data_IF_830087837498
#
_entry.id   IF_830087837498
#
_cell.length_a   1.000
_cell.length_b   1.000
_cell.length_c   1.000
_cell.angle_alpha   90.00
_cell.angle_beta   90.00
_cell.angle_gamma   90.00
#
_symmetry.space_group_name_H-M   'P 1'
#
loop_
_entity.id
_entity.type
_entity.pdbx_description
1 polymer ?
#
# COMPACT_ATOMS: atom_id res chain seq x y z
N UNK A 1 -200.16 -43.08 8.59
CA UNK A 1 -200.33 -41.84 8.39
C UNK A 1 -199.58 -40.65 8.89
N UNK A 2 -199.26 -40.26 7.62
CA UNK A 2 -198.75 -38.32 7.50
C UNK A 2 -198.17 -37.74 8.79
N UNK A 3 -197.32 -36.97 8.13
CA UNK A 3 -197.02 -35.65 8.31
C UNK A 3 -195.85 -35.10 9.68
N UNK A 4 -195.34 -34.17 9.45
CA UNK A 4 -194.65 -32.81 8.65
C UNK A 4 -193.69 -31.88 9.43
N UNK A 5 -193.01 -30.83 8.44
CA UNK A 5 -192.06 -29.97 8.64
C UNK A 5 -192.43 -28.70 9.94
N UNK A 6 -190.94 -28.42 10.33
CA UNK A 6 -190.71 -26.86 10.59
C UNK A 6 -189.32 -26.91 11.79
N UNK A 7 -188.34 -26.88 11.24
CA UNK A 7 -187.16 -25.70 11.83
C UNK A 7 -186.11 -25.80 11.09
N UNK A 8 -185.41 -24.85 11.04
CA UNK A 8 -183.96 -24.90 10.06
C UNK A 8 -183.54 -23.27 9.91
N UNK A 9 -183.87 -22.09 10.68
CA UNK A 9 -183.36 -20.53 10.37
C UNK A 9 -182.38 -19.85 11.01
N UNK A 10 -182.07 -21.00 12.20
CA UNK A 10 -181.12 -19.84 13.29
C UNK A 10 -179.41 -20.62 13.34
N UNK A 11 -178.97 -21.15 12.50
CA UNK A 11 -177.52 -21.51 12.60
C UNK A 11 -176.45 -20.92 10.99
N UNK A 12 -177.24 -20.06 10.01
CA UNK A 12 -176.20 -19.53 9.04
C UNK A 12 -175.35 -18.23 9.09
N UNK A 13 -175.58 -17.30 10.18
CA UNK A 13 -174.69 -16.14 10.14
C UNK A 13 -173.39 -16.30 11.03
N UNK A 14 -173.30 -17.43 11.95
CA UNK A 14 -172.44 -17.96 12.50
C UNK A 14 -171.16 -18.13 11.72
N UNK A 15 -171.39 -18.70 10.53
CA UNK A 15 -169.95 -19.58 9.53
C UNK A 15 -169.64 -19.04 8.71
N UNK A 16 -170.47 -17.33 8.12
CA UNK A 16 -169.74 -16.62 7.39
C UNK A 16 -168.25 -15.77 8.16
N UNK A 17 -168.54 -15.12 9.11
CA UNK A 17 -167.51 -14.51 10.12
C UNK A 17 -166.09 -15.38 10.05
N UNK A 18 -166.74 -16.25 10.35
CA UNK A 18 -165.36 -17.61 10.42
C UNK A 18 -165.01 -17.60 9.00
N UNK A 19 -165.56 -17.99 8.43
CA UNK A 19 -165.40 -18.29 7.08
C UNK A 19 -164.19 -16.67 6.21
N UNK A 20 -164.51 -15.75 6.68
CA UNK A 20 -163.50 -14.19 6.79
C UNK A 20 -162.20 -14.69 6.89
N UNK A 21 -162.65 -15.09 8.30
CA UNK A 21 -161.42 -14.77 9.58
C UNK A 21 -160.23 -15.35 8.95
N UNK A 22 -161.11 -17.36 8.50
CA UNK A 22 -159.88 -18.10 7.62
C UNK A 22 -159.26 -17.63 6.67
N UNK A 23 -159.87 -16.53 5.81
CA UNK A 23 -159.48 -15.88 4.74
C UNK A 23 -158.03 -15.15 5.13
N UNK A 24 -158.90 -14.30 5.92
CA UNK A 24 -157.56 -13.04 6.49
C UNK A 24 -156.49 -14.02 6.94
N UNK A 25 -156.71 -14.74 7.71
CA UNK A 25 -155.19 -15.24 8.55
C UNK A 25 -154.86 -16.37 7.26
N UNK A 26 -155.28 -16.78 6.31
CA UNK A 26 -154.90 -17.58 4.86
C UNK A 26 -153.94 -16.16 4.02
N UNK A 27 -154.67 -15.28 4.20
CA UNK A 27 -153.79 -13.74 3.08
C UNK A 27 -153.04 -13.42 3.88
N UNK A 28 -152.91 -13.35 4.97
CA UNK A 28 -151.62 -12.78 6.07
C UNK A 28 -150.44 -13.99 5.82
N UNK A 29 -150.59 -15.22 5.93
CA UNK A 29 -149.93 -16.25 5.64
C UNK A 29 -149.38 -16.31 4.18
N UNK A 30 -150.44 -16.17 3.16
CA UNK A 30 -149.63 -15.70 2.09
C UNK A 30 -148.80 -14.82 1.14
N UNK A 31 -149.34 -13.12 2.57
CA UNK A 31 -148.36 -12.12 2.26
C UNK A 31 -147.17 -12.60 3.14
N UNK A 32 -146.93 -13.22 4.26
CA UNK A 32 -145.76 -13.34 4.89
C UNK A 32 -144.92 -14.07 4.27
N UNK A 33 -145.21 -15.09 3.25
CA UNK A 33 -144.37 -15.50 2.62
C UNK A 33 -144.20 -15.39 1.56
N UNK A 34 -144.89 -14.19 0.92
CA UNK A 34 -144.09 -14.02 -0.47
C UNK A 34 -143.03 -12.72 -0.13
N UNK A 35 -143.25 -11.90 0.92
CA UNK A 35 -142.24 -11.08 1.39
C UNK A 35 -140.55 -12.23 2.20
N UNK A 36 -141.08 -13.17 2.52
CA UNK A 36 -140.03 -14.18 2.87
C UNK A 36 -139.40 -14.62 1.50
N UNK A 37 -140.06 -15.16 0.45
CA UNK A 37 -139.32 -15.37 -0.91
C UNK A 37 -139.06 -14.10 -1.31
N UNK A 38 -139.55 -13.04 -1.09
CA UNK A 38 -138.78 -11.64 -2.07
C UNK A 38 -137.36 -11.29 -1.25
N UNK A 39 -137.50 -11.94 0.07
CA UNK A 39 -136.34 -11.39 0.63
C UNK A 39 -135.13 -12.73 0.75
N UNK A 40 -135.62 -13.71 0.19
CA UNK A 40 -134.52 -14.90 -0.05
C UNK A 40 -133.94 -14.75 -1.40
N UNK A 41 -135.15 -13.95 -2.75
CA UNK A 41 -134.17 -13.95 -3.75
C UNK A 41 -133.67 -12.65 -3.63
N UNK A 42 -134.00 -11.76 -2.68
CA UNK A 42 -132.82 -10.84 -2.90
C UNK A 42 -131.21 -10.98 -2.49
N UNK A 43 -131.49 -11.88 -1.29
CA UNK A 43 -130.05 -12.25 -0.60
C UNK A 43 -129.33 -13.28 -1.61
N UNK A 44 -129.83 -14.22 -2.67
CA UNK A 44 -129.53 -15.17 -3.54
C UNK A 44 -128.97 -14.16 -4.40
N UNK A 45 -129.45 -13.01 -4.84
CA UNK A 45 -129.28 -11.83 -5.78
C UNK A 45 -127.68 -11.56 -5.67
N UNK A 46 -127.65 -10.95 -4.21
CA UNK A 46 -126.53 -10.38 -3.70
C UNK A 46 -125.26 -11.44 -3.51
N UNK A 47 -125.59 -12.78 -2.97
CA UNK A 47 -124.41 -13.79 -3.52
C UNK A 47 -123.98 -14.07 -4.80
N UNK A 48 -124.91 -14.05 -5.56
CA UNK A 48 -124.65 -14.38 -7.10
C UNK A 48 -123.85 -12.61 -7.46
N UNK A 49 -124.06 -11.85 -7.27
CA UNK A 49 -123.07 -10.81 -7.47
C UNK A 49 -121.72 -10.44 -6.60
N UNK A 50 -121.72 -11.10 -5.20
CA UNK A 50 -120.25 -11.65 -4.78
C UNK A 50 -119.73 -12.73 -5.38
N UNK A 51 -120.03 -13.82 -6.20
CA UNK A 51 -119.61 -14.87 -6.33
C UNK A 51 -119.07 -14.44 -8.16
N UNK A 52 -119.92 -13.28 -8.71
CA UNK A 52 -118.90 -12.87 -9.65
C UNK A 52 -118.16 -12.29 -9.58
N UNK A 53 -117.92 -10.81 -8.44
CA UNK A 53 -116.82 -10.63 -8.58
C UNK A 53 -115.54 -11.11 -7.74
N UNK A 54 -115.78 -12.23 -7.36
CA UNK A 54 -114.34 -12.55 -6.62
C UNK A 54 -113.95 -13.84 -7.91
N UNK A 55 -114.97 -14.57 -8.73
CA UNK A 55 -114.66 -14.96 -10.26
C UNK A 55 -114.09 -13.92 -10.79
N UNK A 56 -114.59 -12.94 -10.68
CA UNK A 56 -113.34 -11.67 -12.07
C UNK A 56 -112.21 -11.20 -11.19
N UNK A 57 -111.64 -11.49 -9.90
CA UNK A 57 -110.72 -11.45 -9.12
C UNK A 57 -109.37 -12.86 -9.78
N UNK A 58 -110.32 -13.88 -9.82
CA UNK A 58 -109.44 -15.06 -10.16
C UNK A 58 -108.84 -15.37 -11.42
N UNK A 59 -109.95 -14.69 -12.27
CA UNK A 59 -109.72 -14.85 -13.70
C UNK A 59 -109.40 -13.39 -14.87
N UNK A 60 -109.30 -12.49 -13.76
CA UNK A 60 -109.24 -10.83 -14.48
C UNK A 60 -110.11 -10.13 -15.00
N UNK A 61 -109.94 -8.86 -15.25
CA UNK A 61 -110.99 -7.76 -15.75
C UNK A 61 -111.62 -7.57 -17.14
N UNK A 62 -111.03 -8.88 -17.93
CA UNK A 62 -110.98 -9.23 -19.00
C UNK A 62 -111.69 -10.64 -19.59
N UNK A 63 -112.41 -11.16 -19.14
CA UNK A 63 -112.77 -12.24 -19.28
C UNK A 63 -114.12 -12.71 -19.48
N UNK A 64 -114.60 -12.85 -20.53
CA UNK A 64 -116.33 -13.08 -20.89
C UNK A 64 -116.67 -14.58 -20.41
N UNK A 65 -117.88 -14.58 -19.46
CA UNK A 65 -117.82 -16.48 -19.49
C UNK A 65 -118.26 -17.46 -20.71
N UNK A 66 -118.65 -16.26 -21.52
CA UNK A 66 -118.97 -16.97 -22.99
C UNK A 66 -117.71 -17.37 -23.78
N UNK A 67 -117.06 -16.46 -23.77
CA UNK A 67 -115.25 -17.24 -24.49
C UNK A 67 -114.75 -18.59 -23.87
N UNK A 68 -115.02 -18.36 -22.37
CA UNK A 68 -114.80 -19.51 -21.71
C UNK A 68 -115.18 -20.83 -22.27
N UNK A 69 -116.68 -20.76 -22.39
CA UNK A 69 -117.39 -21.91 -22.96
C UNK A 69 -116.79 -22.47 -24.83
N UNK A 70 -116.15 -21.74 -25.34
CA UNK A 70 -115.63 -21.74 -26.39
C UNK A 70 -114.35 -22.62 -26.80
N UNK A 71 -113.63 -22.42 -25.62
CA UNK A 71 -112.59 -23.25 -25.45
C UNK A 71 -112.32 -24.10 -24.30
N UNK A 72 -112.75 -25.66 -24.32
CA UNK A 72 -112.64 -27.19 -23.57
C UNK A 72 -110.88 -26.90 -23.39
N UNK A 73 -110.53 -26.48 -21.98
CA UNK A 73 -109.24 -27.65 -21.80
C UNK A 73 -108.25 -26.65 -21.65
N UNK A 74 -107.86 -25.29 -21.80
CA UNK A 74 -106.57 -24.53 -21.85
C UNK A 74 -106.23 -23.54 -21.19
N UNK A 75 -107.53 -23.09 -20.42
CA UNK A 75 -108.02 -21.87 -19.30
C UNK A 75 -107.10 -22.24 -18.44
N UNK A 76 -106.21 -21.53 -17.87
CA UNK A 76 -105.68 -21.92 -16.45
C UNK A 76 -105.49 -20.75 -15.69
N UNK A 77 -106.55 -20.90 -14.68
CA UNK A 77 -106.68 -19.26 -14.05
C UNK A 77 -105.17 -18.83 -13.31
N UNK A 78 -105.70 -17.49 -13.40
CA UNK A 78 -104.30 -16.00 -12.85
C UNK A 78 -103.26 -17.05 -11.82
N UNK A 79 -103.97 -17.41 -10.67
CA UNK A 79 -103.52 -17.75 -9.75
C UNK A 79 -102.38 -18.65 -9.72
N UNK A 80 -102.98 -19.91 -10.72
CA UNK A 80 -102.02 -20.86 -11.26
C UNK A 80 -100.84 -20.49 -12.35
N UNK A 81 -100.92 -19.87 -13.14
CA UNK A 81 -100.03 -19.00 -13.95
C UNK A 81 -98.97 -18.25 -13.23
N UNK A 82 -98.95 -17.39 -11.95
CA UNK A 82 -98.84 -16.57 -10.97
C UNK A 82 -97.64 -18.06 -10.53
N UNK A 83 -98.22 -19.03 -10.15
CA UNK A 83 -97.60 -20.10 -8.92
C UNK A 83 -96.34 -20.57 -9.95
N UNK A 84 -96.77 -20.95 -11.31
CA UNK A 84 -96.06 -21.79 -12.24
C UNK A 84 -94.76 -20.45 -12.44
N UNK A 85 -94.85 -19.35 -12.52
CA UNK A 85 -93.97 -18.12 -13.23
C UNK A 85 -93.36 -18.18 -11.44
N UNK A 86 -93.68 -18.40 -10.94
CA UNK A 86 -92.86 -18.05 -9.47
C UNK A 86 -91.68 -19.25 -9.26
N UNK A 87 -92.42 -20.44 -9.58
CA UNK A 87 -91.66 -21.26 -9.70
C UNK A 87 -90.35 -21.83 -10.17
N UNK A 88 -90.84 -21.07 -12.20
CA UNK A 88 -89.32 -21.46 -12.89
C UNK A 88 -88.46 -19.78 -12.39
N UNK A 89 -89.19 -19.21 -11.77
CA UNK A 89 -88.07 -17.19 -11.30
C UNK A 89 -87.03 -18.60 -10.43
N UNK A 90 -88.39 -18.97 -9.58
CA UNK A 90 -87.38 -19.85 -8.16
C UNK A 90 -86.37 -20.67 -8.88
N UNK A 91 -86.54 -21.48 -9.47
CA UNK A 91 -85.87 -22.77 -10.26
C UNK A 91 -84.03 -22.10 -11.43
N UNK A 92 -84.42 -20.92 -11.97
CA UNK A 92 -83.50 -19.72 -12.92
C UNK A 92 -83.00 -19.32 -11.64
N UNK A 93 -83.33 -18.65 -10.49
CA UNK A 93 -82.33 -18.05 -9.61
C UNK A 93 -81.62 -19.30 -9.17
N UNK A 94 -81.86 -20.65 -8.60
CA UNK A 94 -81.29 -21.76 -8.27
C UNK A 94 -79.73 -21.39 -9.28
N UNK A 95 -80.54 -21.85 -10.31
CA UNK A 95 -79.59 -22.20 -11.49
C UNK A 95 -78.15 -21.45 -11.84
N UNK A 96 -78.79 -19.56 -11.70
CA UNK A 96 -77.61 -19.03 -11.57
C UNK A 96 -76.93 -18.88 -10.23
N UNK A 97 -77.58 -18.95 -9.37
CA UNK A 97 -76.51 -18.98 -8.19
C UNK A 97 -75.83 -20.41 -8.35
N UNK A 98 -75.77 -21.53 -8.77
CA UNK A 98 -75.15 -22.27 -8.62
C UNK A 98 -74.21 -22.10 -9.66
N UNK A 99 -74.19 -21.61 -10.97
CA UNK A 99 -73.45 -21.52 -11.93
C UNK A 99 -72.65 -20.22 -11.63
N UNK A 100 -73.14 -19.06 -10.57
CA UNK A 100 -72.04 -18.24 -10.04
C UNK A 100 -71.06 -18.69 -8.95
N UNK A 101 -72.13 -19.48 -8.10
CA UNK A 101 -70.62 -20.41 -7.26
C UNK A 101 -70.02 -21.34 -7.62
N UNK A 102 -70.28 -21.91 -9.00
CA UNK A 102 -69.20 -22.78 -9.74
C UNK A 102 -67.95 -22.24 -10.40
N UNK A 103 -68.35 -21.23 -11.23
CA UNK A 103 -67.17 -20.31 -12.11
C UNK A 103 -66.55 -19.38 -11.49
N UNK A 104 -67.35 -18.68 -10.04
CA UNK A 104 -66.55 -18.22 -8.89
C UNK A 104 -65.50 -18.99 -8.24
N UNK A 105 -65.55 -19.92 -7.96
CA UNK A 105 -64.85 -21.00 -7.03
C UNK A 105 -63.73 -21.62 -8.39
N UNK A 106 -64.74 -21.75 -9.50
CA UNK A 106 -63.41 -22.67 -10.37
C UNK A 106 -62.22 -21.48 -10.84
N UNK A 107 -62.73 -19.98 -11.23
CA UNK A 107 -61.67 -18.88 -11.08
C UNK A 107 -61.11 -18.43 -10.09
N UNK A 108 -61.38 -18.63 -8.92
CA UNK A 108 -61.08 -17.95 -7.94
C UNK A 108 -60.21 -18.92 -7.63
N UNK A 109 -60.00 -20.21 -7.56
CA UNK A 109 -58.95 -21.64 -7.35
C UNK A 109 -57.70 -21.40 -8.24
N UNK A 110 -57.95 -20.87 -9.74
CA UNK A 110 -57.42 -20.44 -11.09
C UNK A 110 -56.70 -20.00 -10.28
N UNK A 111 -57.15 -18.61 -9.94
CA UNK A 111 -56.63 -17.18 -9.82
C UNK A 111 -55.25 -17.30 -8.76
N UNK A 112 -56.09 -18.20 -7.87
CA UNK A 112 -55.26 -18.11 -6.33
C UNK A 112 -54.16 -18.80 -6.62
N UNK A 113 -53.80 -19.98 -7.70
CA UNK A 113 -52.85 -20.66 -8.17
C UNK A 113 -51.98 -19.95 -9.05
N UNK A 114 -52.30 -19.13 -9.62
CA UNK A 114 -51.47 -17.58 -10.22
C UNK A 114 -50.23 -17.06 -9.57
N UNK A 115 -51.84 -16.54 -8.26
CA UNK A 115 -50.88 -15.74 -7.56
C UNK A 115 -49.50 -16.15 -6.71
N UNK A 116 -49.67 -17.71 -6.60
CA UNK A 116 -49.05 -18.41 -5.54
C UNK A 116 -47.58 -18.78 -6.67
N UNK A 117 -47.68 -18.69 -7.81
CA UNK A 117 -46.83 -19.17 -8.85
C UNK A 117 -45.74 -17.85 -9.02
N UNK A 118 -46.54 -16.23 -9.28
CA UNK A 118 -46.39 -15.07 -9.48
C UNK A 118 -45.41 -14.76 -8.26
N UNK A 119 -46.01 -15.24 -7.11
CA UNK A 119 -45.62 -14.92 -5.66
C UNK A 119 -43.57 -15.96 -5.61
N UNK A 120 -43.90 -16.37 -6.03
CA UNK A 120 -42.52 -17.88 -6.02
C UNK A 120 -41.37 -17.21 -7.56
N UNK A 121 -42.13 -16.79 -8.07
CA UNK A 121 -41.02 -16.10 -9.12
C UNK A 121 -40.34 -15.05 -8.82
N UNK A 122 -41.60 -14.18 -7.68
CA UNK A 122 -41.02 -12.76 -7.04
C UNK A 122 -40.01 -13.05 -6.38
N UNK A 123 -40.01 -14.00 -5.46
CA UNK A 123 -39.56 -14.74 -4.41
C UNK A 123 -38.11 -15.35 -4.84
N UNK A 124 -37.98 -15.75 -6.08
CA UNK A 124 -37.05 -16.52 -6.96
C UNK A 124 -36.07 -15.46 -7.88
N UNK A 125 -36.58 -14.49 -7.89
CA UNK A 125 -36.13 -12.88 -8.42
C UNK A 125 -35.05 -12.03 -7.32
N UNK A 126 -36.08 -12.13 -6.18
CA UNK A 126 -35.69 -11.80 -5.25
C UNK A 126 -34.34 -12.47 -4.79
N UNK A 127 -34.42 -13.62 -4.65
CA UNK A 127 -33.13 -14.63 -4.20
C UNK A 127 -31.81 -14.40 -5.06
N UNK A 128 -32.43 -14.64 -6.50
CA UNK A 128 -31.55 -14.37 -7.39
C UNK A 128 -30.29 -13.01 -7.39
N UNK A 129 -31.33 -12.11 -7.02
CA UNK A 129 -30.31 -10.59 -7.27
C UNK A 129 -29.72 -10.24 -5.68
N UNK A 130 -30.40 -11.29 -5.03
CA UNK A 130 -29.29 -10.68 -3.00
C UNK A 130 -28.62 -11.79 -3.61
N UNK A 131 -28.29 -12.77 -4.73
CA UNK A 131 -27.30 -13.63 -4.46
C UNK A 131 -26.27 -12.93 -5.23
N UNK A 132 -26.61 -12.28 -6.48
CA UNK A 132 -25.73 -11.45 -7.48
C UNK A 132 -25.34 -10.21 -6.76
N UNK A 133 -25.95 -9.60 -5.81
CA UNK A 133 -25.83 -8.30 -5.00
C UNK A 133 -24.67 -9.11 -4.22
N UNK A 134 -24.29 -10.03 -3.13
CA UNK A 134 -23.51 -10.66 -2.43
C UNK A 134 -22.27 -10.97 -2.90
N UNK A 135 -22.40 -11.10 -3.99
CA UNK A 135 -21.17 -12.33 -5.05
C UNK A 135 -20.29 -10.62 -5.45
N UNK A 136 -20.78 -9.57 -5.90
CA UNK A 136 -20.70 -8.39 -6.40
C UNK A 136 -19.59 -7.85 -4.59
N UNK A 137 -20.57 -7.76 -3.86
CA UNK A 137 -19.71 -7.13 -2.71
C UNK A 137 -18.28 -8.40 -2.57
N UNK A 138 -18.36 -9.13 -2.52
CA UNK A 138 -17.27 -10.42 -1.80
C UNK A 138 -16.12 -10.01 -3.41
N UNK A 139 -16.64 -9.63 -4.21
CA UNK A 139 -15.57 -9.22 -5.47
C UNK A 139 -15.24 -7.77 -5.44
N UNK A 140 -15.82 -6.98 -5.16
CA UNK A 140 -15.53 -5.53 -4.71
C UNK A 140 -14.34 -5.52 -3.80
N UNK A 141 -15.14 -6.12 -2.74
CA UNK A 141 -14.25 -6.38 -1.14
C UNK A 141 -12.86 -7.16 -1.50
N UNK A 142 -12.92 -8.00 -2.31
CA UNK A 142 -11.12 -8.71 -2.77
C UNK A 142 -10.56 -7.82 -4.09
N UNK A 143 -11.14 -6.79 -4.64
CA UNK A 143 -10.50 -5.75 -5.25
C UNK A 143 -9.65 -4.69 -4.46
N UNK A 144 -10.63 -4.36 -3.63
CA UNK A 144 -10.43 -3.45 -2.73
C UNK A 144 -8.86 -4.06 -1.85
N UNK A 145 -8.44 -4.85 -1.54
CA UNK A 145 -7.97 -5.43 -0.92
C UNK A 145 -6.69 -5.53 -1.67
N UNK A 146 -7.13 -5.72 -3.01
CA UNK A 146 -5.52 -5.76 -4.27
C UNK A 146 -4.86 -4.73 -4.37
N UNK A 147 -6.05 -3.87 -4.23
CA UNK A 147 -5.72 -1.92 -4.41
C UNK A 147 -4.62 -1.98 -3.21
N UNK A 148 -5.22 -2.14 -1.97
CA UNK A 148 -4.53 -1.61 -0.82
C UNK A 148 -3.11 -2.52 -0.97
N UNK A 149 -2.69 -3.74 -1.30
CA UNK A 149 -1.56 -4.47 -1.14
C UNK A 149 -0.97 -3.55 -2.32
N UNK A 150 -1.42 -3.40 -3.48
CA UNK A 150 -0.28 -2.68 -4.60
C UNK A 150 -0.06 -1.49 -4.25
N UNK A 151 -1.02 -0.49 -3.60
CA UNK A 151 -0.18 0.61 -3.02
C UNK A 151 0.47 0.53 -1.79
N UNK A 152 0.68 -0.39 -0.77
CA UNK A 152 1.64 -1.35 -0.07
C UNK A 152 2.98 -1.50 -0.69
N UNK A 153 2.76 -2.29 -2.04
CA UNK A 153 3.90 -2.53 -2.40
C UNK A 153 4.59 -1.14 -3.49
N UNK A 154 3.93 -0.04 -3.65
CA UNK A 154 4.15 1.34 -4.72
C UNK A 154 5.13 1.66 -3.45
N UNK A 155 4.36 2.12 -2.40
CA UNK A 155 5.35 2.70 -1.41
C UNK A 155 6.42 2.18 -0.78
N UNK A 156 6.94 0.99 -1.11
CA UNK A 156 7.96 0.00 -0.55
C UNK A 156 8.91 -0.06 -2.20
N UNK A 157 8.63 -0.15 -2.54
CA UNK A 157 9.15 -0.03 -4.29
C UNK A 157 9.74 1.86 -4.35
N UNK A 158 8.96 2.85 -4.37
CA UNK A 158 9.35 4.08 -4.44
C UNK A 158 10.77 4.49 -2.64
N UNK A 159 10.49 4.34 -1.92
CA UNK A 159 11.39 3.73 -0.50
C UNK A 159 12.55 3.22 -0.95
N UNK A 160 12.56 2.00 -1.95
CA UNK A 160 13.87 1.12 -2.32
C UNK A 160 14.20 2.53 -3.39
N UNK A 161 13.56 3.08 -4.12
CA UNK A 161 14.49 3.89 -5.30
C UNK A 161 15.12 5.25 -4.88
N UNK A 162 14.57 5.80 -3.94
CA UNK A 162 15.29 6.65 -3.16
C UNK A 162 16.29 6.21 -2.51
N UNK A 163 16.40 5.15 -2.15
CA UNK A 163 17.73 4.89 -1.38
C UNK A 163 18.79 4.63 -2.56
N UNK A 164 18.27 4.15 -3.50
CA UNK A 164 19.35 3.54 -4.82
C UNK A 164 19.44 5.07 -5.60
N UNK A 165 18.91 5.99 -5.80
CA UNK A 165 18.68 7.33 -5.82
C UNK A 165 20.33 8.18 -5.01
N UNK A 166 19.86 7.89 -3.65
CA UNK A 166 21.10 8.39 -2.61
C UNK A 166 22.55 7.92 -2.93
N UNK A 167 22.42 6.42 -2.78
CA UNK A 167 23.66 5.44 -3.08
C UNK A 167 23.87 6.05 -4.34
N UNK A 168 23.82 6.19 -5.51
CA UNK A 168 23.75 6.63 -6.59
C UNK A 168 24.65 8.03 -6.50
N UNK A 169 23.86 8.77 -5.70
CA UNK A 169 24.62 10.49 -5.74
C UNK A 169 26.18 10.16 -4.87
N UNK A 170 25.95 9.36 -3.23
CA UNK A 170 27.24 9.10 -2.81
C UNK A 170 28.47 8.71 -3.65
N UNK A 171 27.74 7.56 -4.45
CA UNK A 171 29.03 7.34 -5.71
C UNK A 171 29.51 8.48 -6.30
N UNK A 172 28.63 8.74 -7.01
CA UNK A 172 29.11 9.96 -7.69
C UNK A 172 30.09 11.29 -7.46
N UNK A 173 29.64 11.63 -5.92
CA UNK A 173 30.39 12.33 -5.25
C UNK A 173 32.01 11.63 -4.98
N UNK A 174 32.24 10.36 -4.57
CA UNK A 174 33.72 9.98 -4.69
C UNK A 174 34.10 9.73 -6.12
N UNK A 175 33.53 9.41 -6.82
CA UNK A 175 34.16 9.44 -8.36
C UNK A 175 34.50 10.65 -8.91
N UNK A 176 33.75 11.72 -8.24
CA UNK A 176 34.26 12.90 -8.37
C UNK A 176 35.34 13.46 -7.87
N UNK A 177 35.65 13.13 -6.36
CA UNK A 177 36.85 13.13 -5.44
C UNK A 177 38.22 12.11 -6.52
N UNK A 178 37.95 11.18 -6.68
CA UNK A 178 39.07 10.55 -7.45
C UNK A 178 39.06 11.25 -8.62
N UNK A 179 38.19 11.33 -9.14
CA UNK A 179 38.79 12.74 -10.54
C UNK A 179 39.51 13.79 -10.30
N UNK A 180 39.68 14.57 -9.29
CA UNK A 180 39.94 15.41 -8.65
C UNK A 180 41.54 15.20 -8.04
N UNK A 181 41.69 13.64 -7.45
CA UNK A 181 42.73 13.12 -6.75
C UNK A 181 43.58 12.72 -8.39
N UNK A 182 43.01 11.81 -9.13
CA UNK A 182 43.87 11.64 -10.41
C UNK A 182 44.27 12.75 -10.80
N UNK A 183 43.45 13.85 -11.32
CA UNK A 183 44.41 15.22 -11.70
C UNK A 183 45.16 15.81 -10.83
N UNK A 184 45.23 16.31 -9.63
CA UNK A 184 46.28 16.44 -8.73
C UNK A 184 47.65 15.45 -9.02
N UNK A 185 47.43 14.02 -9.10
CA UNK A 185 48.50 13.20 -9.64
C UNK A 185 49.18 13.35 -10.58
N UNK A 186 48.34 13.38 -11.79
CA UNK A 186 48.74 13.97 -13.34
C UNK A 186 49.63 14.98 -13.37
N UNK A 187 49.23 16.45 -13.02
CA UNK A 187 49.84 17.11 -12.85
C UNK A 187 51.27 17.04 -12.09
N UNK A 188 51.59 16.55 -10.77
CA UNK A 188 52.09 16.35 -10.03
C UNK A 188 53.14 15.73 -10.77
N UNK A 189 52.60 14.41 -11.55
CA UNK A 189 54.05 13.40 -12.91
C UNK A 189 54.61 14.35 -13.97
N UNK A 190 53.59 15.45 -14.45
CA UNK A 190 54.03 16.44 -15.44
C UNK A 190 55.30 17.11 -14.92
N UNK A 191 55.05 17.68 -13.75
CA UNK A 191 55.93 18.61 -13.31
C UNK A 191 57.25 18.18 -12.99
N UNK A 192 57.12 16.35 -12.29
CA UNK A 192 58.80 15.97 -12.20
C UNK A 192 58.79 15.37 -13.29
N UNK A 193 58.44 15.00 -14.60
CA UNK A 193 58.63 14.83 -15.98
C UNK A 193 59.82 16.14 -16.47
N UNK A 194 58.80 17.29 -16.20
CA UNK A 194 59.22 18.53 -16.93
C UNK A 194 60.89 18.64 -16.40
N UNK A 195 60.84 18.67 -14.94
CA UNK A 195 62.01 18.95 -13.95
C UNK A 195 63.46 17.72 -14.40
N UNK A 196 62.76 16.40 -15.02
CA UNK A 196 63.55 15.45 -15.43
C UNK A 196 64.03 16.07 -16.76
N UNK A 197 63.32 16.52 -17.62
CA UNK A 197 64.04 16.62 -19.00
C UNK A 197 64.69 17.69 -19.21
N UNK A 198 64.33 18.74 -18.26
CA UNK A 198 65.57 20.47 -17.60
C UNK A 198 66.63 19.83 -17.24
N UNK A 199 66.86 19.08 -16.52
CA UNK A 199 68.09 17.90 -15.76
C UNK A 199 68.72 17.72 -17.31
N UNK A 200 68.04 16.80 -17.59
CA UNK A 200 68.51 16.01 -19.22
C UNK A 200 69.41 16.75 -19.83
N UNK A 201 68.82 18.13 -20.10
CA UNK A 201 69.23 19.16 -20.89
C UNK A 201 70.68 19.53 -20.43
N UNK A 202 70.08 20.23 -19.09
CA UNK A 202 71.38 20.35 -18.67
C UNK A 202 72.92 19.73 -18.21
N UNK A 203 72.39 18.27 -18.25
CA UNK A 203 73.60 17.08 -18.11
C UNK A 203 74.35 17.34 -19.40
N UNK A 204 73.24 16.97 -20.48
CA UNK A 204 73.75 17.26 -21.72
C UNK A 204 74.47 18.54 -21.92
N UNK A 205 74.49 19.76 -21.97
CA UNK A 205 75.14 20.92 -22.12
C UNK A 205 76.64 21.05 -21.26
N UNK A 206 76.45 20.29 -20.20
CA UNK A 206 78.01 20.35 -19.29
C UNK A 206 78.98 19.80 -20.01
N UNK A 207 78.05 18.09 -20.84
CA UNK A 207 79.16 17.33 -21.71
C UNK A 207 79.17 17.67 -22.53
N UNK A 208 78.51 18.76 -23.39
CA UNK A 208 79.20 19.24 -24.46
C UNK A 208 79.95 20.40 -24.49
N UNK A 209 80.21 21.01 -23.15
CA UNK A 209 81.59 21.74 -22.92
C UNK A 209 82.48 20.63 -22.37
N UNK A 210 82.23 20.10 -21.61
CA UNK A 210 83.39 19.04 -20.96
C UNK A 210 84.28 18.15 -22.10
N UNK A 211 83.21 18.20 -23.42
CA UNK A 211 84.02 17.21 -24.80
C UNK A 211 84.52 18.12 -25.72
N UNK A 212 84.27 20.16 -25.20
CA UNK A 212 84.98 20.94 -26.20
C UNK A 212 86.71 21.26 -25.42
N UNK A 213 86.08 21.34 -24.02
CA UNK A 213 87.42 21.42 -23.66
C UNK A 213 88.52 20.17 -23.96
N UNK A 214 88.12 19.30 -23.56
CA UNK A 214 89.14 17.60 -23.27
C UNK A 214 89.18 17.71 -25.21
N UNK A 215 88.81 18.27 -26.22
CA UNK A 215 89.39 18.35 -27.54
C UNK A 215 90.45 19.36 -27.60
N UNK A 216 90.17 20.71 -26.60
CA UNK A 216 91.58 21.64 -26.68
C UNK A 216 92.70 21.11 -26.33
N UNK A 217 92.51 20.44 -24.96
CA UNK A 217 93.33 20.41 -24.45
C UNK A 217 94.13 18.81 -24.96
N UNK A 218 93.42 18.13 -25.89
CA UNK A 218 94.36 17.10 -26.61
C UNK A 218 95.01 17.60 -27.64
N UNK A 219 94.09 19.09 -28.22
CA UNK A 219 95.11 19.36 -29.09
C UNK A 219 96.49 19.81 -28.89
N UNK A 220 96.72 21.10 -27.09
CA UNK A 220 97.65 21.68 -26.63
C UNK A 220 98.50 20.27 -26.49
N UNK A 221 98.36 19.40 -25.85
CA UNK A 221 98.85 18.12 -25.49
C UNK A 221 99.68 17.60 -27.18
N UNK A 222 98.97 17.40 -28.02
CA UNK A 222 100.08 17.30 -29.41
C UNK A 222 100.77 18.48 -29.93
N UNK A 223 100.20 19.79 -29.76
CA UNK A 223 101.07 20.56 -29.92
C UNK A 223 102.63 20.73 -28.81
N UNK A 224 102.43 20.63 -27.48
CA UNK A 224 103.74 20.47 -26.66
C UNK A 224 104.16 19.07 -27.36
N UNK A 225 103.74 18.09 -27.33
CA UNK A 225 104.55 16.94 -27.72
C UNK A 225 105.54 16.76 -29.14
N UNK A 226 104.74 17.09 -30.31
CA UNK A 226 105.97 17.92 -31.39
C UNK A 226 106.68 18.51 -31.17
N UNK A 227 106.28 19.56 -30.33
CA UNK A 227 107.39 20.69 -29.70
C UNK A 227 108.93 19.82 -29.06
N UNK A 228 108.27 18.61 -28.24
CA UNK A 228 109.74 17.57 -27.38
C UNK A 228 109.95 17.11 -28.33
N UNK A 229 109.27 16.45 -29.46
CA UNK A 229 110.01 15.45 -30.80
C UNK A 229 110.65 16.92 -30.96
N UNK A 230 110.64 17.82 -31.58
CA UNK A 230 111.78 18.87 -31.94
C UNK A 230 112.75 18.98 -31.26
N UNK A 231 113.07 19.18 -29.94
CA UNK A 231 113.75 19.45 -29.20
C UNK A 231 114.48 18.14 -28.98
N UNK A 232 113.99 16.88 -29.15
CA UNK A 232 114.99 15.61 -28.62
C UNK A 232 115.79 15.67 -30.09
N UNK A 233 115.11 15.99 -31.09
CA UNK A 233 115.99 15.64 -32.62
C UNK A 233 116.82 16.80 -32.93
N UNK A 234 117.04 17.92 -32.16
CA UNK A 234 118.11 18.78 -32.05
C UNK A 234 119.04 18.57 -31.14
N UNK A 235 118.64 18.26 -29.47
CA UNK A 235 119.50 17.17 -28.69
C UNK A 235 120.17 15.74 -29.40
N UNK A 236 119.65 15.28 -30.27
CA UNK A 236 120.36 14.07 -31.03
C UNK A 236 121.24 14.62 -32.16
N UNK A 237 121.05 15.54 -32.80
CA UNK A 237 121.81 16.33 -33.79
C UNK A 237 123.05 16.82 -32.50
N UNK A 238 122.44 17.43 -31.76
CA UNK A 238 123.97 18.29 -30.94
C UNK A 238 124.99 17.33 -30.59
N UNK A 239 124.10 15.79 -29.99
CA UNK A 239 124.82 14.87 -29.66
C UNK A 239 125.83 14.28 -30.61
N UNK A 240 125.58 14.29 -31.53
CA UNK A 240 125.99 13.24 -33.10
C UNK A 240 127.43 14.30 -33.54
N UNK A 241 126.91 15.85 -33.12
CA UNK A 241 128.16 16.53 -33.06
C UNK A 241 129.07 16.69 -32.43
N UNK A 242 128.63 16.45 -31.07
CA UNK A 242 129.60 16.27 -30.13
C UNK A 242 130.52 15.21 -30.01
N UNK A 243 129.81 13.91 -30.46
CA UNK A 243 130.45 12.94 -30.88
C UNK A 243 131.82 12.93 -32.02
N UNK A 244 131.30 13.94 -33.23
CA UNK A 244 132.38 14.32 -34.12
C UNK A 244 133.39 15.38 -33.44
N UNK A 245 132.86 15.88 -32.82
CA UNK A 245 133.96 16.79 -32.14
C UNK A 245 135.12 15.71 -31.43
N UNK A 246 134.28 14.68 -30.68
CA UNK A 246 135.31 14.30 -29.45
C UNK A 246 136.05 13.17 -30.44
N UNK A 247 135.13 12.27 -31.85
CA UNK A 247 136.27 11.84 -32.25
C UNK A 247 137.36 12.49 -33.52
N UNK A 248 136.93 13.77 -33.53
CA UNK A 248 138.20 14.81 -34.48
C UNK A 248 139.37 14.97 -33.18
N UNK A 249 138.99 15.09 -31.67
CA UNK A 249 139.91 15.24 -30.71
C UNK A 249 140.74 14.33 -30.39
N UNK A 250 140.55 12.86 -30.58
CA UNK A 250 141.20 11.51 -30.23
C UNK A 250 142.30 11.48 -31.17
N UNK A 251 142.73 12.20 -31.87
CA UNK A 251 144.38 11.82 -33.35
C UNK A 251 145.03 12.72 -32.51
N UNK A 252 145.34 13.15 -31.33
CA UNK A 252 146.16 13.72 -30.51
C UNK A 252 146.51 13.36 -29.30
N UNK A 253 147.04 12.29 -29.10
CA UNK A 253 148.12 12.10 -27.58
C UNK A 253 147.23 12.36 -26.43
N UNK A 254 146.50 11.59 -25.92
CA UNK A 254 147.39 11.05 -24.37
C UNK A 254 146.27 10.07 -23.54
N UNK A 255 146.64 8.94 -23.39
CA UNK A 255 146.65 7.92 -22.38
C UNK A 255 146.26 8.77 -21.07
N UNK A 256 145.05 8.34 -20.31
CA UNK A 256 144.54 8.06 -19.15
C UNK A 256 143.43 6.77 -19.25
N UNK A 257 143.61 5.58 -18.95
CA UNK A 257 142.85 4.23 -18.12
C UNK A 257 142.29 4.79 -17.08
N UNK A 258 141.60 4.20 -16.11
CA UNK A 258 140.76 3.56 -17.18
C UNK A 258 139.08 3.46 -15.87
N UNK A 259 137.72 3.59 -16.07
CA UNK A 259 136.87 3.00 -15.27
C UNK A 259 135.95 3.84 -14.10
N UNK A 260 135.13 3.67 -14.34
CA UNK A 260 134.19 3.67 -12.91
C UNK A 260 132.24 3.01 -13.23
N UNK A 261 132.58 2.16 -12.75
CA UNK A 261 131.34 1.00 -12.23
C UNK A 261 130.66 1.24 -11.13
N UNK A 262 129.07 1.96 -11.46
CA UNK A 262 128.48 1.41 -10.76
C UNK A 262 128.11 1.91 -8.98
N UNK A 263 127.00 2.46 -8.07
CA UNK A 263 126.60 2.59 -7.07
C UNK A 263 127.44 2.79 -6.44
N UNK A 264 127.07 4.52 -5.80
CA UNK A 264 127.05 5.16 -4.51
C UNK A 264 125.49 5.76 -4.48
N UNK A 265 125.41 5.64 -2.98
CA UNK A 265 124.03 6.09 -2.78
C UNK A 265 124.26 6.65 -1.48
N UNK A 266 124.32 7.99 -0.88
CA UNK A 266 123.54 8.74 0.59
C UNK A 266 125.09 9.67 0.41
N UNK A 267 125.00 11.14 1.54
CA UNK A 267 123.73 11.13 2.57
C UNK A 267 123.08 12.15 2.86
N UNK A 268 122.26 11.99 4.10
CA UNK A 268 121.48 13.14 4.84
C UNK A 268 122.06 14.89 5.06
N UNK A 269 121.04 14.93 5.57
CA UNK A 269 119.86 15.86 5.97
C UNK A 269 119.74 17.34 5.53
N UNK A 270 118.05 17.32 6.00
CA UNK A 270 117.92 18.72 6.39
C UNK A 270 116.64 19.25 5.77
N UNK A 271 115.28 19.51 6.20
CA UNK A 271 113.67 20.35 6.09
C UNK A 271 113.19 20.79 4.40
N UNK A 272 112.25 20.33 4.67
CA UNK A 272 111.12 20.88 5.47
C UNK A 272 109.68 21.00 4.27
N UNK A 273 108.62 20.74 4.69
CA UNK A 273 107.34 21.93 4.09
C UNK A 273 106.95 20.67 2.94
N UNK A 274 105.85 19.62 3.36
CA UNK A 274 104.22 19.98 2.88
C UNK A 274 104.25 19.60 1.27
N UNK A 275 103.68 18.29 1.01
CA UNK A 275 102.40 17.63 0.10
C UNK A 275 101.46 18.20 -0.11
N UNK A 276 100.87 19.26 -0.38
CA UNK A 276 99.72 20.41 -0.84
C UNK A 276 99.44 19.95 -2.16
N UNK A 277 98.30 18.81 -2.29
CA UNK A 277 96.69 19.66 -2.53
C UNK A 277 96.14 18.15 -2.26
N UNK A 278 95.32 18.25 -0.96
CA UNK A 278 94.15 17.51 -0.36
C UNK A 278 93.49 16.30 -0.83
N UNK A 279 93.99 15.38 0.34
CA UNK A 279 92.79 14.12 0.80
C UNK A 279 91.67 14.73 1.46
N UNK A 280 90.43 14.92 0.98
CA UNK A 280 89.42 15.02 1.91
C UNK A 280 88.16 13.93 1.29
N UNK A 281 87.29 12.93 2.07
CA UNK A 281 87.21 12.53 3.26
C UNK A 281 87.07 10.65 2.93
N UNK A 282 88.45 10.25 3.46
CA UNK A 282 88.03 8.89 4.05
C UNK A 282 87.69 9.32 5.31
N UNK A 283 86.33 9.70 5.74
CA UNK A 283 86.16 9.81 7.41
C UNK A 283 85.35 10.67 7.25
N UNK A 284 84.33 10.54 7.43
CA UNK A 284 82.95 10.31 8.04
C UNK A 284 82.78 9.64 8.97
N UNK A 285 83.22 9.50 9.72
CA UNK A 285 82.67 8.52 11.16
C UNK A 285 81.30 8.58 11.25
N UNK A 286 80.37 9.39 10.15
CA UNK A 286 79.30 9.98 10.95
C UNK A 286 78.36 9.86 9.41
N UNK A 287 78.61 9.24 8.11
CA UNK A 287 77.78 8.46 7.39
C UNK A 287 76.77 7.29 8.08
N UNK A 288 77.21 6.22 8.28
CA UNK A 288 77.13 5.03 8.69
C UNK A 288 76.59 5.27 9.83
N UNK A 289 76.54 5.97 10.79
CA UNK A 289 75.95 6.80 12.12
C UNK A 289 74.43 7.45 11.54
N UNK A 290 74.93 8.51 10.92
CA UNK A 290 73.58 9.36 10.29
C UNK A 290 72.74 7.86 9.42
N UNK A 291 73.28 6.77 8.97
CA UNK A 291 72.23 5.88 8.44
C UNK A 291 71.50 4.96 9.49
N UNK A 292 72.42 4.45 10.71
CA UNK A 292 71.75 3.95 11.43
C UNK A 292 70.62 4.29 12.30
N UNK A 293 70.89 6.01 12.52
CA UNK A 293 69.95 6.99 13.01
C UNK A 293 69.04 7.11 12.67
N UNK A 294 68.89 7.52 11.29
CA UNK A 294 67.83 7.08 10.33
C UNK A 294 66.92 5.98 10.32
N UNK A 295 67.52 4.82 10.24
CA UNK A 295 66.79 3.42 10.03
C UNK A 295 66.59 3.11 11.51
N UNK A 296 67.07 3.56 12.56
CA UNK A 296 66.21 3.41 13.86
C UNK A 296 65.13 4.40 14.30
N UNK A 297 65.33 5.51 13.93
CA UNK A 297 63.92 6.28 13.80
C UNK A 297 62.95 5.91 12.87
N UNK A 298 63.23 5.34 11.62
CA UNK A 298 62.38 4.33 10.84
C UNK A 298 61.82 3.28 11.47
N UNK A 299 62.67 2.50 12.29
CA UNK A 299 61.94 1.35 12.45
C UNK A 299 60.84 1.72 13.99
N UNK A 300 61.33 2.75 15.06
CA UNK A 300 60.33 3.79 15.98
C UNK A 300 59.42 3.92 15.46
N UNK A 301 59.26 5.16 14.13
CA UNK A 301 57.82 4.91 13.23
C UNK A 301 57.22 3.83 12.89
N UNK A 302 57.60 2.96 12.48
CA UNK A 302 56.76 1.30 11.82
C UNK A 302 56.53 0.93 12.78
N UNK A 303 57.27 0.73 14.48
CA UNK A 303 56.63 0.03 15.27
C UNK A 303 55.46 0.81 16.12
N UNK A 304 55.51 2.72 16.05
CA UNK A 304 54.05 3.52 16.43
C UNK A 304 52.97 3.58 15.39
N UNK A 305 53.36 2.87 14.23
CA UNK A 305 52.09 2.52 13.18
C UNK A 305 51.47 1.64 13.53
N UNK A 306 52.18 0.46 13.51
CA UNK A 306 52.12 -0.65 14.02
C UNK A 306 51.02 -0.53 15.18
N UNK A 307 51.46 -0.39 16.63
CA UNK A 307 50.40 -0.23 17.59
C UNK A 307 49.52 0.25 17.00
N UNK A 308 49.38 1.61 16.12
CA UNK A 308 48.33 2.38 15.79
C UNK A 308 47.08 1.03 14.73
N UNK A 309 48.07 0.79 14.43
CA UNK A 309 46.96 -0.26 13.67
C UNK A 309 46.64 -1.37 14.37
N UNK A 310 47.43 -2.09 15.60
CA UNK A 310 46.60 -3.13 16.26
C UNK A 310 45.57 -2.20 17.13
N UNK A 311 45.63 -1.38 17.68
CA UNK A 311 44.32 -0.44 18.37
C UNK A 311 43.53 -0.41 17.43
N UNK A 312 43.55 0.01 16.10
CA UNK A 312 42.95 -0.01 14.69
C UNK A 312 41.70 -1.21 15.17
N UNK A 313 42.71 -2.12 14.47
CA UNK A 313 42.02 -3.19 14.58
C UNK A 313 41.45 -3.95 15.65
N UNK A 314 41.76 -3.84 16.92
CA UNK A 314 41.28 -4.19 18.19
C UNK A 314 39.83 -3.76 18.40
N UNK A 315 40.03 -2.26 18.18
CA UNK A 315 38.30 -1.67 18.33
C UNK A 315 37.33 -2.16 17.42
N UNK A 316 37.99 -2.17 15.86
CA UNK A 316 36.77 -2.89 14.88
C UNK A 316 36.50 -4.36 15.34
N UNK A 317 37.11 -5.25 15.75
CA UNK A 317 36.97 -6.68 16.16
C UNK A 317 35.67 -6.32 17.81
N UNK A 318 35.89 -5.34 18.19
CA UNK A 318 35.16 -4.70 19.69
C UNK A 318 33.70 -4.60 18.79
N UNK A 319 33.84 -3.61 17.97
CA UNK A 319 32.24 -2.89 17.22
C UNK A 319 31.88 -4.11 16.21
N UNK A 320 32.80 -4.96 16.03
CA UNK A 320 32.11 -6.32 15.23
C UNK A 320 31.38 -7.45 16.38
N UNK A 321 32.03 -7.63 16.96
CA UNK A 321 31.53 -8.44 18.79
C UNK A 321 30.22 -7.64 18.94
N UNK A 322 30.20 -6.27 19.00
CA UNK A 322 28.99 -5.51 20.15
C UNK A 322 28.02 -5.81 18.93
N UNK A 323 28.28 -5.75 17.83
CA UNK A 323 27.00 -6.42 16.47
C UNK A 323 26.54 -7.59 16.71
N UNK A 324 27.18 -8.55 16.82
CA UNK A 324 26.57 -10.09 16.66
C UNK A 324 26.14 -10.14 17.91
N UNK A 325 26.76 -9.68 18.81
CA UNK A 325 25.75 -9.95 20.00
C UNK A 325 24.19 -9.05 20.50
N UNK A 326 24.33 -7.96 19.62
CA UNK A 326 23.14 -7.20 19.35
C UNK A 326 21.96 -8.01 18.47
N UNK A 327 22.88 -8.49 16.97
CA UNK A 327 22.12 -9.40 16.48
C UNK A 327 21.56 -10.43 17.09
N UNK A 328 22.04 -11.33 18.00
CA UNK A 328 21.73 -12.14 18.62
C UNK A 328 20.42 -12.20 19.87
N UNK A 329 20.25 -10.74 20.21
CA UNK A 329 19.61 -10.11 21.21
C UNK A 329 17.90 -10.39 20.19
N UNK A 330 18.35 -9.65 19.34
CA UNK A 330 17.28 -9.36 17.96
C UNK A 330 16.46 -10.58 17.79
N UNK A 331 17.39 -11.44 17.45
CA UNK A 331 16.58 -13.13 16.90
C UNK A 331 16.40 -13.20 17.94
N UNK A 332 16.67 -13.60 19.12
CA UNK A 332 15.77 -13.80 20.38
C UNK A 332 14.89 -13.41 20.95
N UNK A 333 14.48 -12.45 20.96
CA UNK A 333 13.79 -11.10 20.74
C UNK A 333 12.52 -12.03 20.22
N UNK A 334 12.68 -12.11 18.42
CA UNK A 334 12.09 -12.48 17.45
C UNK A 334 11.47 -13.49 17.07
N UNK A 335 12.38 -14.98 17.48
CA UNK A 335 11.98 -15.83 18.54
C UNK A 335 10.51 -16.13 19.11
N UNK A 336 11.05 -14.99 20.56
CA UNK A 336 10.09 -15.13 21.33
C UNK A 336 8.70 -14.28 20.93
N UNK A 337 8.94 -13.27 19.84
CA UNK A 337 7.16 -13.03 19.15
C UNK A 337 6.60 -14.16 18.39
N UNK A 338 7.31 -14.54 17.68
CA UNK A 338 7.11 -16.31 16.82
C UNK A 338 6.03 -17.05 17.64
N UNK A 339 6.91 -17.31 19.02
CA UNK A 339 6.17 -18.29 19.80
C UNK A 339 4.90 -17.84 20.05
N UNK A 340 4.99 -16.21 20.73
CA UNK A 340 3.79 -15.64 21.17
C UNK A 340 2.51 -15.58 20.23
N UNK A 341 2.50 -15.12 18.70
CA UNK A 341 2.20 -15.78 17.51
C UNK A 341 1.95 -16.80 17.29
N UNK A 342 2.70 -18.14 17.42
CA UNK A 342 1.50 -19.33 17.41
C UNK A 342 0.80 -19.45 18.04
N UNK A 343 0.90 -19.15 19.28
CA UNK A 343 -0.34 -19.26 20.86
C UNK A 343 -1.39 -18.79 20.46
N UNK A 344 -1.08 -17.48 19.97
CA UNK A 344 -2.09 -16.32 19.67
C UNK A 344 -3.12 -17.29 18.27
N UNK A 345 -2.48 -17.72 17.69
CA UNK A 345 -3.29 -18.53 16.53
C UNK A 345 -3.91 -19.52 17.01
N UNK A 346 -3.01 -20.59 17.72
CA UNK A 346 -4.04 -21.94 18.28
C UNK A 346 -4.85 -21.53 19.28
N UNK A 347 -4.82 -20.10 19.67
CA UNK A 347 -6.24 -19.76 20.70
C UNK A 347 -7.22 -19.55 19.64
N UNK A 348 -6.97 -18.96 18.81
CA UNK A 348 -7.99 -18.11 17.76
C UNK A 348 -8.39 -19.36 17.06
N UNK A 349 -7.84 -21.12 17.10
CA UNK A 349 -8.54 -22.13 16.26
C UNK A 349 -8.55 -22.91 17.38
N UNK A 350 -8.12 -22.71 18.52
CA UNK A 350 -9.20 -23.46 19.55
C UNK A 350 -10.31 -23.07 19.91
N UNK A 351 -10.52 -21.92 20.01
CA UNK A 351 -12.07 -21.36 19.77
C UNK A 351 -13.18 -21.28 18.68
N UNK A 352 -12.82 -22.10 18.20
CA UNK A 352 -13.56 -22.34 16.85
C UNK A 352 -13.86 -24.03 16.92
N UNK A 353 -13.60 -25.07 17.84
CA UNK A 353 -13.98 -26.25 18.33
C UNK A 353 -14.51 -27.01 19.29
N UNK A 354 -15.00 -25.88 20.34
CA UNK A 354 -15.56 -26.46 21.56
C UNK A 354 -17.06 -26.34 21.72
N UNK A 355 -17.60 -27.37 20.55
CA UNK A 355 -19.01 -27.61 21.11
C UNK A 355 -19.16 -27.58 22.57
N UNK A 356 -19.90 -26.76 23.18
CA UNK A 356 -20.64 -26.64 24.72
C UNK A 356 -22.06 -26.25 24.37
N UNK A 357 -23.00 -27.65 24.32
CA UNK A 357 -24.75 -27.52 24.43
C UNK A 357 -24.82 -27.92 26.22
N UNK A 358 -24.92 -26.45 26.53
CA UNK A 358 -25.78 -27.00 27.78
C UNK A 358 -26.28 -25.25 28.22
N UNK A 359 -27.58 -24.79 27.90
CA UNK A 359 -28.71 -23.94 28.16
C UNK A 359 -28.07 -22.94 29.50
N UNK A 360 -27.90 -21.86 28.73
CA UNK A 360 -28.62 -20.61 29.63
C UNK A 360 -29.42 -20.00 29.34
N UNK A 361 -30.92 -19.72 29.54
CA UNK A 361 -31.77 -19.31 29.25
C UNK A 361 -32.09 -17.89 30.59
N UNK A 362 -31.42 -16.79 30.35
CA UNK A 362 -31.87 -15.23 31.63
C UNK A 362 -31.89 -14.21 30.35
N UNK A 363 -32.85 -13.94 30.07
CA UNK A 363 -33.29 -12.48 29.27
C UNK A 363 -32.08 -11.75 29.25
N UNK A 364 -32.20 -11.31 28.05
CA UNK A 364 -31.75 -9.83 27.66
C UNK A 364 -32.02 -9.55 26.34
N UNK A 365 -33.00 -9.34 25.97
CA UNK A 365 -33.89 -8.77 24.68
C UNK A 365 -32.89 -7.17 24.61
N UNK A 366 -32.35 -6.68 23.21
CA UNK A 366 -31.80 -5.56 23.30
C UNK A 366 -30.71 -5.18 23.32
N UNK A 367 -29.77 -6.01 22.15
CA UNK A 367 -28.69 -4.93 20.99
C UNK A 367 -27.82 -5.75 20.56
N UNK A 368 -28.12 -6.93 19.81
CA UNK A 368 -27.59 -7.28 18.59
C UNK A 368 -26.69 -6.92 17.00
N UNK A 369 -27.25 -4.88 17.66
CA UNK A 369 -26.21 -4.28 16.51
C UNK A 369 -25.10 -3.70 17.15
N UNK A 370 -24.43 -3.53 18.51
CA UNK A 370 -23.39 -3.24 18.84
C UNK A 370 -22.47 -4.25 19.03
N UNK A 371 -22.53 -5.34 18.59
CA UNK A 371 -20.89 -6.16 18.76
C UNK A 371 -20.07 -5.77 17.71
N UNK A 372 -20.59 -6.14 16.42
CA UNK A 372 -19.88 -4.93 15.24
C UNK A 372 -19.24 -3.53 14.91
N UNK A 373 -19.96 -3.00 15.94
CA UNK A 373 -19.81 -1.93 16.46
C UNK A 373 -18.51 -1.59 17.43
N UNK A 374 -18.46 -2.14 18.72
CA UNK A 374 -18.03 -2.82 19.88
C UNK A 374 -16.29 -2.98 19.19
N UNK A 375 -16.47 -3.64 18.79
CA UNK A 375 -15.11 -4.61 17.59
C UNK A 375 -14.41 -3.55 17.02
N UNK A 376 -15.61 -2.66 15.89
CA UNK A 376 -14.66 -1.37 15.09
C UNK A 376 -14.83 -0.21 16.17
N UNK A 377 -14.80 -0.09 17.38
CA UNK A 377 -15.05 1.10 18.06
C UNK A 377 -13.49 0.69 19.01
N UNK A 378 -12.97 -0.21 19.28
CA UNK A 378 -11.99 -0.86 19.96
C UNK A 378 -10.90 -1.40 19.11
N UNK A 379 -10.77 -1.51 17.59
CA UNK A 379 -9.80 -1.38 16.93
C UNK A 379 -9.78 -0.07 16.45
N UNK A 380 -10.41 0.66 15.92
CA UNK A 380 -10.47 2.20 15.93
C UNK A 380 -9.54 3.04 16.88
N UNK A 381 -9.93 2.67 18.17
CA UNK A 381 -8.84 3.33 19.91
C UNK A 381 -7.56 2.84 19.96
N UNK A 382 -7.59 1.33 19.41
CA UNK A 382 -6.11 1.14 18.98
C UNK A 382 -5.09 1.64 18.15
N UNK A 383 -5.91 2.30 16.77
CA UNK A 383 -5.45 2.44 15.94
C UNK A 383 -5.25 4.45 16.56
N UNK A 384 -5.84 4.52 17.24
CA UNK A 384 -5.72 6.15 17.32
C UNK A 384 -4.47 5.89 18.42
N UNK A 385 -4.31 5.42 19.78
CA UNK A 385 -3.63 4.42 21.27
C UNK A 385 -1.87 4.63 20.23
N UNK A 386 -2.36 3.66 19.08
CA UNK A 386 -0.47 4.07 18.28
C UNK A 386 -0.28 4.79 17.42
N UNK A 387 -1.23 5.64 16.66
CA UNK A 387 -0.70 7.00 16.00
C UNK A 387 -0.30 7.96 16.90
N UNK A 388 -1.27 8.23 18.42
CA UNK A 388 -0.66 9.13 19.35
C UNK A 388 0.97 8.49 19.93
N UNK A 389 1.07 6.89 20.33
CA UNK A 389 2.41 6.48 20.46
C UNK A 389 3.47 7.11 19.42
N UNK A 390 3.15 6.85 18.13
CA UNK A 390 4.51 7.62 17.23
C UNK A 390 4.06 8.99 16.82
N UNK A 391 3.15 9.99 17.15
CA UNK A 391 3.40 10.97 17.63
C UNK A 391 4.30 11.76 18.42
N UNK A 392 4.02 10.94 19.61
CA UNK A 392 4.95 11.12 20.72
C UNK A 392 6.54 10.33 20.36
N UNK A 393 6.57 9.40 19.76
CA UNK A 393 7.86 8.78 19.43
C UNK A 393 8.49 10.22 18.69
N UNK A 394 7.76 10.41 17.34
CA UNK A 394 8.07 11.25 16.01
C UNK A 394 8.71 12.97 16.86
N UNK A 395 7.75 13.18 17.83
CA UNK A 395 8.09 14.80 18.80
C UNK A 395 9.15 14.33 19.26
N UNK A 396 9.27 12.93 20.16
CA UNK A 396 10.54 12.81 20.62
C UNK A 396 12.20 12.91 19.78
N UNK A 397 12.02 12.50 18.60
CA UNK A 397 13.14 12.05 17.71
C UNK A 397 13.04 13.58 17.50
N UNK A 398 12.64 14.54 17.30
CA UNK A 398 12.31 15.69 16.91
C UNK A 398 13.62 16.40 17.75
N UNK A 399 13.18 16.46 18.80
CA UNK A 399 13.61 17.45 19.85
C UNK A 399 15.01 16.54 20.31
N UNK A 400 15.54 15.31 20.00
CA UNK A 400 16.65 14.95 19.90
C UNK A 400 17.43 15.27 18.63
N UNK A 401 16.85 15.81 17.55
CA UNK A 401 17.41 16.08 16.29
C UNK A 401 18.03 17.17 16.65
N UNK A 402 16.79 18.04 17.40
CA UNK A 402 17.02 19.81 17.13
C UNK A 402 18.08 20.10 18.40
N UNK A 403 18.43 18.86 19.60
CA UNK A 403 19.63 18.78 20.36
C UNK A 403 20.46 19.00 20.20
N UNK A 404 20.65 17.62 19.26
CA UNK A 404 22.05 17.63 18.33
C UNK A 404 22.40 18.78 17.30
N UNK A 405 21.54 19.10 16.59
CA UNK A 405 22.14 20.31 16.15
C UNK A 405 22.53 21.44 16.30
N UNK A 406 21.62 21.81 17.84
CA UNK A 406 22.38 22.67 19.02
C UNK A 406 23.42 22.41 18.92
N UNK A 407 23.82 21.37 19.54
CA UNK A 407 25.36 20.85 20.14
C UNK A 407 26.06 20.73 19.00
N UNK A 408 25.78 20.47 17.48
CA UNK A 408 26.98 20.51 16.46
C UNK A 408 27.41 22.09 16.81
N UNK A 409 26.15 22.82 16.19
CA UNK A 409 26.51 24.25 16.16
C UNK A 409 27.51 25.00 17.03
N UNK A 410 27.24 24.69 18.45
CA UNK A 410 28.10 25.11 19.34
C UNK A 410 29.69 24.73 19.57
N UNK A 411 29.49 22.98 18.93
CA UNK A 411 31.19 22.57 18.56
C UNK A 411 31.54 23.39 17.27
N UNK A 412 31.13 23.87 16.37
CA UNK A 412 31.89 24.97 15.02
C UNK A 412 32.32 25.78 15.24
N UNK A 413 30.70 26.26 16.51
CA UNK A 413 31.35 27.68 16.97
C UNK A 413 32.70 27.82 17.95
N UNK A 414 32.88 27.02 18.81
CA UNK A 414 33.76 26.45 19.30
C UNK A 414 35.47 26.33 18.59
N UNK A 415 35.06 25.64 17.73
CA UNK A 415 36.18 25.05 16.79
C UNK A 415 36.87 26.56 16.10
N UNK A 416 35.49 27.29 15.56
CA UNK A 416 35.97 28.62 14.56
C UNK A 416 36.75 29.48 15.37
N UNK A 417 36.44 29.54 16.63
CA UNK A 417 36.50 30.58 18.20
C UNK A 417 38.08 30.05 18.11
N UNK A 418 38.60 28.95 18.20
CA UNK A 418 40.36 28.50 18.26
C UNK A 418 40.76 28.48 17.35
N UNK A 419 39.68 28.43 16.17
CA UNK A 419 40.89 28.04 14.79
C UNK A 419 41.50 30.59 14.39
N UNK A 420 40.54 31.21 15.01
CA UNK A 420 40.71 32.56 15.29
C UNK A 420 41.84 33.18 16.02
N UNK A 421 41.45 32.01 17.20
CA UNK A 421 42.51 32.21 18.51
C UNK A 421 44.14 31.47 17.96
N UNK A 422 44.14 30.40 17.27
CA UNK A 422 45.14 30.17 16.53
C UNK A 422 45.86 31.41 15.71
N UNK A 423 45.46 31.62 15.00
CA UNK A 423 45.73 32.66 13.88
C UNK A 423 46.32 34.09 14.44
N UNK A 424 45.81 34.08 15.46
CA UNK A 424 45.70 35.32 16.52
C UNK A 424 47.01 35.50 17.06
N UNK A 425 47.40 34.44 17.75
CA UNK A 425 48.36 33.46 18.25
C UNK A 425 49.67 33.93 17.10
N UNK A 426 48.85 33.23 16.42
CA UNK A 426 50.30 33.14 14.80
C UNK A 426 51.14 34.38 14.39
N UNK A 427 49.78 35.63 14.46
CA UNK A 427 49.83 37.18 13.88
C UNK A 427 51.21 37.60 15.11
N UNK A 428 50.77 37.25 16.39
CA UNK A 428 51.46 37.90 17.24
C UNK A 428 52.65 37.27 17.73
N UNK A 429 53.08 36.06 17.22
CA UNK A 429 54.12 35.48 17.84
C UNK A 429 54.97 35.58 16.37
N UNK A 430 54.87 36.53 15.39
CA UNK A 430 55.71 36.50 14.20
C UNK A 430 57.68 37.34 14.74
N UNK A 431 58.53 35.93 14.69
CA UNK A 431 59.40 36.52 15.23
C UNK A 431 59.97 37.72 14.73
N UNK A 432 60.03 38.89 15.43
CA UNK A 432 60.90 39.54 15.02
C UNK A 432 61.98 39.62 14.54
N UNK A 433 62.95 40.09 13.46
CA UNK A 433 64.31 39.75 13.44
C UNK A 433 65.20 39.97 14.34
N UNK A 434 65.73 38.38 14.54
CA UNK A 434 66.56 38.80 15.63
C UNK A 434 67.48 37.95 16.00
N UNK A 435 68.87 37.43 14.95
CA UNK A 435 69.31 36.51 14.86
C UNK A 435 69.58 35.61 16.34
N UNK A 436 69.99 34.43 16.12
CA UNK A 436 70.60 33.85 16.92
C UNK A 436 71.18 32.60 16.67
N UNK A 437 72.53 32.49 16.25
CA UNK A 437 73.54 31.53 15.35
C UNK A 437 73.58 30.73 16.40
N UNK A 438 73.16 28.99 16.01
CA UNK A 438 73.13 27.89 16.87
C UNK A 438 74.89 27.50 16.63
N UNK A 439 75.62 27.71 18.15
CA UNK A 439 76.53 27.08 17.40
C UNK A 439 76.90 25.73 18.82
N UNK A 440 76.76 24.67 17.87
CA UNK A 440 77.62 23.52 18.22
C UNK A 440 78.70 23.42 18.04
N UNK A 441 79.24 22.74 19.69
CA UNK A 441 80.83 22.70 19.60
C UNK A 441 81.09 21.63 19.51
N UNK A 442 82.20 20.94 18.91
CA UNK A 442 82.16 20.07 18.47
C UNK A 442 82.72 18.89 19.36
#
# INVERSE_FOLDING_TARGET
>A
DNIGEKDARNNSSTKDDERIKCLKNKLQRAQTKLCESKNTCATLRQEINKAQKLLYSELGENVNINTLSSVPGNWRGRAEQIRNLQQKVAELQIRLSEHEKSQKESSDRQNLANLRIAEKERRQHIENTAKQLRQAEVALETSKRKLDASKARIKVLEHELNIAKGNIAMLNEKRSHDDRLIDALNERLKIVEARYQEREIEVQNKEHKIERENVNIKNELRATQLHIDQLCRRLEEREIEIDKLKNGVISDESLKCRTPLRSDSRPKEGRQISPLTSPRGLGEPNEYVTLTLAAEAERVRLLELVTVLNQRLDKERNEANALIELLQKEKSKCAKLELKLRNLEKERVGLAKVDSGYRAKSYTKMSNLKSEEETNSEEVRFKIELLEEECLALKARLDTVQQDKISDLAMYKRMLDQARKTFKDACRNKPVAGGSRSTITI
#
